data_IF_097016970045
#
_entry.id   IF_097016970045
#
_cell.length_a   1.000
_cell.length_b   1.000
_cell.length_c   1.000
_cell.angle_alpha   90.00
_cell.angle_beta   90.00
_cell.angle_gamma   90.00
#
_symmetry.space_group_name_H-M   'P 1'
#
loop_
_entity.id
_entity.type
_entity.pdbx_description
1 polymer ?
#
# COMPACT_ATOMS: atom_id res chain seq x y z
N UNK A 1 0.47 -3.58 26.35
CA UNK A 1 -0.18 -2.67 24.53
C UNK A 1 -0.04 -3.75 23.79
N UNK A 2 0.93 -4.72 24.11
CA UNK A 2 0.67 -6.35 23.14
C UNK A 2 -0.63 -6.89 22.87
N UNK A 3 -1.46 -7.38 23.94
CA UNK A 3 -2.49 -8.30 23.61
C UNK A 3 -3.63 -7.36 23.29
N UNK A 4 -3.75 -6.26 23.53
CA UNK A 4 -4.79 -5.36 23.08
C UNK A 4 -4.75 -5.36 21.88
N UNK A 5 -3.85 -4.84 21.23
CA UNK A 5 -3.37 -4.41 20.04
C UNK A 5 -3.26 -5.96 18.86
N UNK A 6 -3.21 -7.29 19.68
CA UNK A 6 -3.27 -8.07 18.86
C UNK A 6 -5.02 -8.54 18.63
N UNK A 7 -5.48 -8.32 19.48
CA UNK A 7 -6.98 -8.55 19.59
C UNK A 7 -7.44 -7.65 18.71
N UNK A 8 -7.33 -6.60 18.68
CA UNK A 8 -7.82 -4.90 17.91
C UNK A 8 -7.57 -5.48 16.60
N UNK A 9 -6.38 -5.82 16.04
CA UNK A 9 -5.85 -6.57 14.66
C UNK A 9 -7.23 -7.79 14.31
N UNK A 10 -7.31 -8.48 14.95
CA UNK A 10 -8.43 -10.37 14.81
C UNK A 10 -9.34 -9.67 14.69
N UNK A 11 -9.97 -8.54 15.86
CA UNK A 11 -11.33 -8.48 15.15
C UNK A 11 -11.08 -7.44 13.86
N UNK A 12 -10.37 -6.65 13.57
CA UNK A 12 -10.29 -6.41 11.93
C UNK A 12 -10.46 -6.93 10.98
N UNK A 13 -9.36 -8.44 11.11
CA UNK A 13 -9.04 -9.15 10.36
C UNK A 13 -10.26 -10.77 9.86
N UNK A 14 -11.05 -10.52 11.18
CA UNK A 14 -13.07 -11.51 10.99
C UNK A 14 -13.76 -10.53 10.28
N UNK A 15 -13.32 -8.94 10.56
CA UNK A 15 -14.64 -8.04 9.84
C UNK A 15 -13.99 -8.12 8.32
N UNK A 16 -12.41 -8.30 7.94
CA UNK A 16 -12.11 -8.06 6.66
C UNK A 16 -12.87 -9.49 6.05
N UNK A 17 -12.45 -10.54 6.52
CA UNK A 17 -13.61 -12.00 6.32
C UNK A 17 -14.70 -11.80 5.84
N UNK A 18 -15.79 -11.17 6.94
CA UNK A 18 -17.11 -10.94 6.76
C UNK A 18 -17.22 -10.05 5.57
N UNK A 19 -16.60 -8.99 5.09
CA UNK A 19 -16.47 -8.47 3.89
C UNK A 19 -16.07 -9.16 3.39
N UNK A 20 -15.24 -9.76 2.93
CA UNK A 20 -15.02 -11.14 1.71
C UNK A 20 -16.27 -12.24 1.67
N UNK A 21 -17.13 -12.55 2.35
CA UNK A 21 -17.99 -13.33 2.17
C UNK A 21 -19.56 -12.28 1.89
N UNK A 22 -19.52 -10.92 2.09
CA UNK A 22 -20.30 -9.92 1.57
C UNK A 22 -20.05 -9.15 0.32
N UNK A 23 -19.08 -9.67 -0.13
CA UNK A 23 -18.27 -9.07 -0.97
C UNK A 23 -18.55 -8.88 -2.44
N UNK A 24 -19.52 -10.29 -3.08
CA UNK A 24 -20.10 -9.98 -4.24
C UNK A 24 -21.31 -8.99 -4.45
N UNK A 25 -21.85 -8.73 -3.54
CA UNK A 25 -23.25 -7.66 -3.49
C UNK A 25 -22.56 -6.45 -3.16
N UNK A 26 -21.73 -6.07 -2.41
CA UNK A 26 -20.59 -4.89 -2.43
C UNK A 26 -20.23 -4.53 -3.75
N UNK A 27 -19.52 -5.45 -4.56
CA UNK A 27 -18.78 -4.93 -5.39
C UNK A 27 -20.34 -4.85 -7.12
N UNK A 28 -20.65 -5.58 -7.01
CA UNK A 28 -21.91 -5.30 -7.52
C UNK A 28 -22.68 -4.07 -7.86
N UNK A 29 -22.70 -3.51 -6.43
CA UNK A 29 -23.19 -2.01 -5.88
C UNK A 29 -22.27 -0.94 -6.49
N UNK A 30 -20.87 -1.35 -6.39
CA UNK A 30 -20.21 -0.46 -6.55
C UNK A 30 -19.85 -0.48 -8.08
N UNK A 31 -19.66 -1.83 -8.95
CA UNK A 31 -20.07 -1.56 -10.01
C UNK A 31 -20.69 -0.49 -10.98
N UNK A 32 -21.86 -0.98 -10.19
CA UNK A 32 -23.32 -0.08 -10.50
C UNK A 32 -23.07 1.27 -10.70
N UNK A 33 -22.28 1.92 -9.48
CA UNK A 33 -22.29 2.77 -9.24
C UNK A 33 -21.33 3.88 -9.79
N UNK A 34 -20.63 3.35 -9.89
CA UNK A 34 -18.95 4.15 -10.27
C UNK A 34 -18.78 3.60 -12.15
N UNK A 35 -19.94 2.53 -12.35
CA UNK A 35 -19.71 2.51 -13.90
C UNK A 35 -18.20 2.19 -13.89
N UNK A 36 -17.71 1.20 -13.22
CA UNK A 36 -16.51 0.70 -13.31
C UNK A 36 -16.64 -1.23 -13.29
N UNK A 37 -15.71 -1.84 -13.79
CA UNK A 37 -15.35 -3.41 -13.89
C UNK A 37 -14.52 -3.43 -13.17
N UNK A 38 -15.10 -4.20 -11.64
CA UNK A 38 -14.28 -4.77 -10.52
C UNK A 38 -14.31 -6.44 -10.38
N UNK A 39 -14.86 -6.80 -11.04
CA UNK A 39 -14.60 -8.65 -11.87
C UNK A 39 -14.64 -8.99 -13.05
N UNK A 40 -13.77 -9.47 -13.61
CA UNK A 40 -13.54 -10.01 -14.81
C UNK A 40 -14.45 -11.32 -15.13
N UNK A 41 -14.91 -12.33 -13.97
CA UNK A 41 -15.77 -13.74 -14.27
C UNK A 41 -16.56 -13.46 -12.89
N UNK A 42 -17.17 -14.10 -12.62
CA UNK A 42 -17.75 -14.29 -11.37
C UNK A 42 -17.27 -15.15 -10.39
N UNK A 43 -16.34 -15.17 -9.95
CA UNK A 43 -15.67 -16.23 -9.49
C UNK A 43 -15.00 -15.46 -7.68
N UNK A 44 -14.04 -16.14 -6.90
CA UNK A 44 -13.64 -16.15 -5.82
C UNK A 44 -12.74 -15.43 -5.81
N UNK A 45 -11.63 -16.32 -6.82
CA UNK A 45 -10.33 -16.11 -6.53
C UNK A 45 -9.40 -14.81 -7.14
N UNK A 46 -8.46 -14.17 -6.60
CA UNK A 46 -7.56 -12.86 -6.66
C UNK A 46 -7.87 -12.53 -8.55
N UNK A 47 -6.95 -14.08 -9.14
CA UNK A 47 -6.82 -13.76 -10.11
C UNK A 47 -8.29 -13.34 -11.17
N UNK A 48 -9.83 -13.55 -10.70
CA UNK A 48 -10.78 -12.48 -11.33
C UNK A 48 -11.22 -11.22 -10.72
N UNK A 49 -9.88 -10.79 -9.88
CA UNK A 49 -10.45 -9.52 -10.04
C UNK A 49 -9.40 -8.36 -11.14
N UNK A 50 -9.76 -7.18 -11.29
CA UNK A 50 -9.25 -6.39 -12.07
C UNK A 50 -8.46 -5.81 -11.06
N UNK A 51 -6.74 -5.80 -11.82
CA UNK A 51 -6.49 -4.86 -11.04
C UNK A 51 -6.79 -2.83 -10.50
N UNK A 52 -7.42 -2.22 -10.81
CA UNK A 52 -8.56 -1.45 -10.11
C UNK A 52 -9.46 -2.34 -8.79
N UNK A 53 -9.79 -3.00 -9.56
CA UNK A 53 -10.90 -4.16 -8.30
C UNK A 53 -9.91 -4.86 -7.15
N UNK A 54 -8.77 -4.85 -7.44
CA UNK A 54 -8.29 -5.45 -6.15
C UNK A 54 -7.45 -4.22 -5.93
N UNK A 55 -7.13 -3.15 -5.78
CA UNK A 55 -7.00 -1.96 -5.25
C UNK A 55 -8.21 -1.23 -4.41
N UNK A 56 -9.75 -1.55 -4.95
CA UNK A 56 -10.48 -1.36 -3.57
C UNK A 56 -11.03 -2.00 -3.04
N UNK A 57 -11.00 -3.31 -3.28
CA UNK A 57 -11.37 -4.15 -2.30
C UNK A 57 -9.69 -3.99 -1.12
N UNK A 58 -8.81 -3.90 -1.55
CA UNK A 58 -7.46 -3.94 -0.23
C UNK A 58 -7.99 -2.43 0.14
N UNK A 59 -8.70 -1.44 -0.02
CA UNK A 59 -9.01 0.19 0.46
C UNK A 59 -9.92 -0.41 1.19
N UNK A 60 -10.87 -0.61 0.66
CA UNK A 60 -12.05 -1.41 2.24
C UNK A 60 -11.27 -1.92 3.36
N UNK A 61 -10.69 -3.33 2.85
CA UNK A 61 -10.30 -3.78 4.02
C UNK A 61 -8.98 -2.68 4.53
N UNK A 62 -8.31 -2.43 4.25
CA UNK A 62 -7.18 -1.68 4.91
C UNK A 62 -8.34 -0.42 5.72
N UNK A 63 -9.21 0.26 5.24
CA UNK A 63 -9.95 1.16 6.20
C UNK A 63 -10.45 0.89 7.34
N UNK A 64 -11.12 -0.98 7.51
CA UNK A 64 -11.60 -1.48 8.67
C UNK A 64 -10.63 -1.63 9.36
N UNK A 65 -9.63 -2.30 9.09
CA UNK A 65 -8.00 -2.22 9.58
C UNK A 65 -7.87 -1.18 10.22
N UNK A 66 -7.62 0.04 9.47
CA UNK A 66 -7.49 1.07 10.27
C UNK A 66 -8.34 2.27 11.54
N UNK A 67 -9.70 2.13 11.06
CA UNK A 67 -10.75 1.89 12.30
C UNK A 67 -10.54 1.36 13.74
N UNK A 68 -10.26 -0.08 13.22
CA UNK A 68 -10.06 -0.90 14.52
C UNK A 68 -8.86 -0.68 15.17
N UNK A 69 -8.01 0.13 14.98
CA UNK A 69 -6.48 0.66 14.98
C UNK A 69 -6.68 2.28 15.97
N UNK A 70 -8.16 2.17 15.78
CA UNK A 70 -8.39 4.07 16.50
C UNK A 70 -7.59 3.37 18.29
N UNK A 71 -8.47 2.69 18.98
CA UNK A 71 -8.49 2.41 19.97
C UNK A 71 -7.07 2.11 20.69
N UNK A 72 -6.34 1.16 20.11
CA UNK A 72 -5.41 1.42 20.69
C UNK A 72 -3.85 2.30 20.18
N UNK A 73 -4.03 2.26 19.33
CA UNK A 73 -3.44 4.02 18.83
C UNK A 73 -3.49 5.43 19.69
N UNK A 74 -4.77 5.52 19.69
CA UNK A 74 -5.09 6.79 19.96
C UNK A 74 -5.21 6.96 21.50
N UNK A 75 -5.99 5.37 22.41
CA UNK A 75 -6.54 5.88 23.78
C UNK A 75 -5.27 4.83 24.67
N UNK A 76 -4.93 3.68 24.34
CA UNK A 76 -3.94 3.01 24.79
C UNK A 76 -2.44 3.68 24.58
N UNK A 77 -2.10 4.46 23.12
CA UNK A 77 -0.42 4.66 23.62
C UNK A 77 -0.75 6.41 23.53
N UNK A 78 -1.61 6.94 23.50
CA UNK A 78 -2.27 8.47 23.43
C UNK A 78 -1.24 9.08 22.52
N UNK A 79 -1.19 8.66 21.21
CA UNK A 79 -0.36 8.97 20.31
C UNK A 79 -1.45 8.85 18.65
N UNK A 80 -2.26 10.03 18.49
CA UNK A 80 -3.39 10.40 17.57
C UNK A 80 -2.11 10.86 16.34
N UNK A 81 -1.63 11.19 16.38
CA UNK A 81 -0.51 11.40 15.36
C UNK A 81 -0.15 10.12 14.64
N UNK A 82 0.48 8.99 14.99
CA UNK A 82 0.29 8.02 14.45
C UNK A 82 -0.77 7.07 14.25
N UNK A 83 -1.99 7.82 14.64
CA UNK A 83 -3.40 6.91 13.88
C UNK A 83 -3.17 7.40 12.60
N UNK A 84 -2.77 8.86 12.25
CA UNK A 84 -2.67 9.48 11.40
C UNK A 84 -1.85 8.75 10.42
N UNK A 85 -0.44 9.07 10.99
CA UNK A 85 0.62 7.83 10.01
C UNK A 85 0.09 6.69 9.63
N UNK A 86 -0.64 6.19 10.10
CA UNK A 86 -1.23 4.55 9.75
C UNK A 86 -2.43 4.84 8.62
N UNK A 87 -2.99 5.97 8.32
CA UNK A 87 -3.63 6.23 7.19
C UNK A 87 -3.15 6.56 6.34
N UNK A 88 -1.95 7.14 6.56
CA UNK A 88 -1.15 7.58 5.23
C UNK A 88 -0.07 6.21 4.78
N UNK A 89 0.22 5.54 5.67
CA UNK A 89 1.12 4.63 5.05
C UNK A 89 0.08 3.01 3.95
N UNK A 90 -1.14 3.22 4.55
CA UNK A 90 -1.89 1.97 4.16
C UNK A 90 -3.31 2.71 2.84
N UNK A 91 -3.59 3.71 3.29
CA UNK A 91 -4.47 4.46 2.58
C UNK A 91 -4.02 5.09 1.27
N UNK A 92 -2.87 5.76 1.82
CA UNK A 92 -2.09 6.79 0.43
C UNK A 92 -2.01 5.53 -0.92
N UNK A 93 -1.10 4.70 -0.67
CA UNK A 93 -0.73 3.72 -1.45
C UNK A 93 -2.06 3.51 -2.67
N UNK A 94 -3.04 2.74 -2.08
CA UNK A 94 -4.07 2.41 -2.47
C UNK A 94 -4.93 3.61 -3.09
N UNK A 95 -4.93 4.67 -2.84
CA UNK A 95 -5.56 6.05 -3.36
C UNK A 95 -4.83 6.05 -5.09
N UNK A 96 -3.38 6.51 -4.93
CA UNK A 96 -3.03 6.60 -5.79
C UNK A 96 -2.52 5.41 -6.86
N UNK A 97 -2.93 3.99 -6.33
CA UNK A 97 -2.76 2.97 -7.72
C UNK A 97 -4.33 3.30 -8.43
N UNK A 98 -5.31 3.92 -7.54
CA UNK A 98 -6.67 3.81 -7.42
C UNK A 98 -6.71 4.86 -9.22
N UNK A 99 -6.22 6.23 -8.77
CA UNK A 99 -6.13 7.36 -9.13
C UNK A 99 -5.33 7.07 -10.65
N UNK A 100 -4.07 6.21 -10.29
CA UNK A 100 -3.05 6.13 -11.31
C UNK A 100 -3.83 4.42 -12.16
N UNK A 101 -5.18 4.56 -12.45
CA UNK A 101 -5.76 3.09 -13.27
C UNK A 101 -5.19 3.20 -14.75
N UNK A 102 -4.85 4.15 -15.16
CA UNK A 102 -4.07 4.06 -16.30
C UNK A 102 -2.78 3.28 -16.56
N UNK A 103 -1.86 3.24 -15.52
CA UNK A 103 -0.77 2.75 -15.21
C UNK A 103 -0.56 1.59 -14.72
N UNK A 104 -1.59 1.11 -13.94
CA UNK A 104 -2.07 -0.15 -12.69
C UNK A 104 -3.23 -0.51 -13.62
N UNK A 105 -2.90 -1.74 -14.62
CA UNK A 105 -4.18 -2.04 -15.61
C UNK A 105 -3.58 -3.69 -15.98
N UNK A 106 -4.68 -4.13 -16.59
CA UNK A 106 -4.05 -5.68 -17.17
C UNK A 106 -3.48 -5.72 -18.41
N UNK A 107 -3.42 -4.50 -19.07
CA UNK A 107 -2.98 -4.60 -20.55
C UNK A 107 -1.24 -4.39 -20.43
N UNK A 108 -0.64 -4.38 -18.74
CA UNK A 108 0.56 -3.77 -18.63
C UNK A 108 1.50 -5.38 -18.13
N UNK A 109 0.24 -6.42 -18.49
CA UNK A 109 1.16 -7.74 -17.98
C UNK A 109 1.76 -8.15 -19.22
N UNK A 110 2.99 -8.54 -18.92
CA UNK A 110 3.92 -8.94 -20.09
C UNK A 110 3.80 -10.97 -19.96
N UNK A 111 3.53 -11.47 -20.67
CA UNK A 111 3.86 -12.81 -20.81
C UNK A 111 4.84 -13.14 -21.02
N UNK A 112 5.34 -13.82 -19.77
CA UNK A 112 6.83 -14.45 -19.77
C UNK A 112 6.62 -15.47 -20.43
N UNK A 113 7.62 -16.32 -21.21
CA UNK A 113 7.58 -17.31 -22.40
C UNK A 113 7.64 -18.96 -21.99
N UNK A 114 7.79 -18.83 -20.73
CA UNK A 114 8.02 -19.95 -19.74
C UNK A 114 7.77 -19.65 -17.99
N UNK A 115 6.67 -19.50 -18.07
CA UNK A 115 7.16 -19.19 -16.21
C UNK A 115 6.74 -19.94 -15.47
N UNK A 116 8.00 -20.06 -14.37
CA UNK A 116 8.08 -21.37 -13.82
C UNK A 116 6.95 -20.86 -12.42
N UNK A 117 7.28 -20.27 -11.80
CA UNK A 117 6.39 -19.58 -10.93
C UNK A 117 5.31 -18.59 -10.97
N UNK A 118 4.08 -18.49 -9.51
CA UNK A 118 2.87 -17.54 -9.78
C UNK A 118 3.45 -16.21 -10.07
N UNK A 119 4.31 -15.62 -9.42
CA UNK A 119 5.29 -14.43 -9.35
C UNK A 119 5.66 -13.59 -10.77
N UNK A 120 5.89 -14.86 -11.53
CA UNK A 120 6.52 -14.24 -13.23
C UNK A 120 5.36 -14.63 -14.19
N UNK A 121 3.59 -15.16 -13.54
CA UNK A 121 3.29 -14.93 -14.62
C UNK A 121 1.90 -13.98 -13.90
N UNK A 122 2.46 -13.27 -12.99
CA UNK A 122 1.56 -12.09 -12.57
C UNK A 122 2.28 -10.64 -12.64
N UNK A 123 3.72 -10.89 -13.64
CA UNK A 123 4.12 -9.70 -14.12
C UNK A 123 4.17 -8.85 -14.33
N UNK A 124 4.23 -7.33 -14.57
CA UNK A 124 3.69 -6.36 -15.01
C UNK A 124 3.42 -4.84 -13.57
N UNK A 125 2.69 -4.47 -13.85
CA UNK A 125 2.50 -3.13 -12.71
C UNK A 125 1.03 -3.81 -11.51
N UNK A 126 1.29 -5.06 -11.44
CA UNK A 126 0.28 -5.31 -10.45
C UNK A 126 0.32 -4.30 -9.07
N UNK A 127 -0.64 -4.02 -8.54
CA UNK A 127 -0.73 -2.78 -7.73
C UNK A 127 -0.53 -3.54 -6.36
N UNK A 128 -0.83 -4.85 -5.85
CA UNK A 128 -0.24 -5.15 -4.86
C UNK A 128 0.95 -5.37 -4.44
N UNK A 129 2.18 -5.77 -5.72
CA UNK A 129 3.34 -5.88 -5.46
C UNK A 129 3.82 -4.43 -5.32
N UNK A 130 3.32 -3.22 -6.11
CA UNK A 130 3.85 -2.11 -5.35
C UNK A 130 3.07 -1.55 -4.58
N UNK A 131 1.54 -2.37 -4.26
CA UNK A 131 0.97 -1.73 -2.39
C UNK A 131 2.33 -1.95 -1.59
N UNK A 132 2.52 -3.54 -1.57
CA UNK A 132 3.51 -4.00 -0.74
C UNK A 132 5.27 -3.35 -0.78
N UNK A 133 5.42 -3.01 -1.86
CA UNK A 133 6.82 -2.25 -2.03
C UNK A 133 7.07 -0.89 -1.52
N UNK A 134 5.68 0.01 -1.84
CA UNK A 134 5.68 1.21 -1.16
C UNK A 134 5.19 1.06 0.62
N UNK A 135 4.50 0.37 1.06
CA UNK A 135 4.87 -0.04 2.61
C UNK A 135 6.12 -0.26 2.94
N UNK A 136 6.82 -0.87 2.50
CA UNK A 136 8.33 -1.14 3.03
C UNK A 136 9.33 -0.02 2.87
N UNK A 137 9.37 0.66 1.49
CA UNK A 137 9.47 2.13 1.68
C UNK A 137 9.47 3.17 2.65
N UNK A 138 8.31 3.72 2.68
CA UNK A 138 8.16 5.16 3.18
C UNK A 138 7.20 4.42 3.86
N UNK A 139 7.01 3.37 5.09
CA UNK A 139 5.88 3.23 5.43
C UNK A 139 6.30 3.46 6.86
N UNK A 140 7.23 2.31 7.04
CA UNK A 140 7.92 3.07 8.62
C UNK A 140 8.77 4.37 9.25
N UNK A 141 9.06 4.94 7.99
CA UNK A 141 9.16 6.50 8.24
C UNK A 141 8.04 7.14 8.32
N UNK A 142 7.09 7.14 7.50
CA UNK A 142 5.53 7.97 7.77
C UNK A 142 4.96 8.03 8.81
N UNK A 143 5.01 6.42 9.32
CA UNK A 143 4.44 5.97 10.81
C UNK A 143 5.29 7.37 11.82
N UNK A 144 6.37 6.90 11.99
CA UNK A 144 7.70 7.54 12.86
C UNK A 144 7.74 9.23 12.77
N UNK A 145 7.69 9.56 11.58
CA UNK A 145 7.46 10.68 11.25
C UNK A 145 6.08 11.25 12.01
N UNK A 146 5.14 10.94 12.20
CA UNK A 146 4.10 11.28 12.63
C UNK A 146 3.89 10.74 14.32
N UNK A 147 4.62 10.02 14.70
CA UNK A 147 4.71 9.79 15.48
C UNK A 147 5.79 10.69 16.60
N UNK A 148 6.88 11.28 16.00
CA UNK A 148 7.51 12.36 16.41
C UNK A 148 6.70 13.57 16.80
N UNK A 149 5.74 13.60 16.02
CA UNK A 149 5.33 14.91 16.43
C UNK A 149 4.12 14.79 17.58
N UNK A 150 4.05 13.66 18.43
CA UNK A 150 3.69 13.58 19.46
C UNK A 150 4.45 13.96 20.56
N UNK A 151 5.35 14.16 20.49
CA UNK A 151 6.92 14.48 21.66
C UNK A 151 7.35 15.68 21.34
N UNK A 152 6.47 16.45 22.51
CA UNK A 152 7.40 17.93 22.77
C UNK A 152 8.60 18.22 22.53
N UNK A 153 9.58 17.43 23.00
CA UNK A 153 10.86 17.55 22.68
C UNK A 153 11.94 17.50 21.73
N UNK A 154 11.07 17.19 20.50
CA UNK A 154 11.29 16.69 19.14
C UNK A 154 10.93 17.60 18.08
N UNK A 155 11.62 18.14 17.45
CA UNK A 155 11.20 19.58 16.75
C UNK A 155 10.20 19.24 15.66
N UNK A 156 8.77 20.05 15.57
CA UNK A 156 7.91 19.61 14.73
C UNK A 156 8.61 19.42 13.13
N UNK A 157 9.67 20.20 12.87
CA UNK A 157 9.98 20.22 11.47
C UNK A 157 10.96 18.76 11.36
N UNK A 158 11.88 17.96 12.32
CA UNK A 158 12.35 17.57 12.14
C UNK A 158 10.58 15.74 11.74
N UNK A 159 9.68 16.26 12.33
CA UNK A 159 8.79 14.99 12.01
C UNK A 159 8.05 15.36 11.17
N UNK A 160 8.18 16.34 10.20
CA UNK A 160 7.39 16.99 8.92
C UNK A 160 8.47 16.42 7.72
N UNK A 161 9.72 16.95 8.08
CA UNK A 161 10.97 16.35 7.24
C UNK A 161 10.54 14.65 6.83
N UNK A 162 10.49 13.86 8.28
CA UNK A 162 10.39 12.43 7.74
C UNK A 162 8.99 11.86 7.27
N UNK A 163 7.67 12.51 7.56
CA UNK A 163 6.91 12.50 7.11
C UNK A 163 6.89 12.25 5.34
N UNK A 164 7.53 13.60 4.67
CA UNK A 164 7.06 13.86 3.49
C UNK A 164 8.11 13.12 2.82
N UNK A 165 9.42 12.95 3.41
CA UNK A 165 10.46 12.03 2.89
C UNK A 165 10.13 10.62 2.47
N UNK A 166 9.09 10.32 3.20
CA UNK A 166 8.42 9.05 3.51
C UNK A 166 7.30 8.92 1.99
N UNK A 167 6.55 9.86 2.20
CA UNK A 167 5.35 10.06 1.37
C UNK A 167 5.91 9.99 -0.29
N UNK A 168 7.04 10.94 -0.33
CA UNK A 168 7.96 11.18 -1.59
C UNK A 168 8.51 9.51 -2.04
N UNK A 169 9.10 8.50 -0.88
CA UNK A 169 9.25 7.71 -1.79
C UNK A 169 8.49 6.67 -1.90
N UNK A 170 7.23 6.47 -1.26
CA UNK A 170 5.97 5.48 -1.53
C UNK A 170 5.92 6.13 -2.92
N UNK A 171 5.56 7.61 -3.67
CA UNK A 171 5.21 7.75 -4.49
C UNK A 171 6.09 7.14 -5.98
N UNK A 172 7.37 7.61 -5.58
CA UNK A 172 8.51 6.94 -6.41
C UNK A 172 7.76 5.69 -6.63
N UNK A 173 7.84 4.38 -5.76
CA UNK A 173 7.58 3.46 -6.21
C UNK A 173 6.23 3.42 -6.77
N UNK A 174 5.41 3.91 -6.23
CA UNK A 174 4.03 3.82 -6.91
C UNK A 174 4.08 4.60 -8.49
N UNK A 175 5.25 5.11 -9.40
CA UNK A 175 5.35 5.48 -9.95
C UNK A 175 6.36 4.66 -11.36
N UNK A 176 6.31 3.06 -11.43
CA UNK A 176 7.01 2.58 -12.37
C UNK A 176 7.07 3.05 -13.82
N UNK A 177 6.16 3.30 -14.43
CA UNK A 177 5.81 4.22 -15.86
C UNK A 177 6.93 5.50 -15.66
N UNK A 178 7.10 6.25 -14.82
CA UNK A 178 7.88 7.14 -14.83
C UNK A 178 9.51 6.90 -14.89
N UNK A 179 9.36 5.79 -14.05
CA UNK A 179 10.81 5.52 -14.21
C UNK A 179 11.10 4.63 -15.47
N UNK A 180 10.12 3.73 -15.40
CA UNK A 180 10.63 3.10 -16.88
C UNK A 180 10.89 3.80 -18.31
N UNK A 181 10.23 5.28 -18.52
CA UNK A 181 11.01 6.47 -19.50
C UNK A 181 12.30 6.20 -19.13
N UNK A 182 12.99 6.54 -17.90
CA UNK A 182 14.68 6.58 -17.78
C UNK A 182 14.98 5.80 -17.46
N UNK A 183 14.46 4.21 -17.01
CA UNK A 183 15.72 3.29 -17.09
C UNK A 183 15.96 2.25 -18.91
N UNK A 184 16.65 1.63 -18.83
CA UNK A 184 16.81 1.19 -20.39
C UNK A 184 16.41 -0.15 -20.33
N UNK A 185 15.42 -0.71 -19.41
CA UNK A 185 14.89 -2.19 -19.57
C UNK A 185 13.67 -1.77 -19.21
N UNK A 186 12.46 -2.96 -19.15
CA UNK A 186 11.13 -2.87 -19.22
C UNK A 186 10.94 -3.49 -17.82
N UNK A 187 10.42 -2.53 -16.79
CA UNK A 187 10.28 -2.57 -15.46
C UNK A 187 9.11 -3.59 -15.11
N UNK A 188 7.79 -3.93 -16.74
CA UNK A 188 6.89 -4.69 -16.64
C UNK A 188 7.26 -6.01 -16.31
N UNK A 189 8.58 -6.52 -16.79
CA UNK A 189 9.24 -7.67 -16.75
C UNK A 189 9.39 -8.31 -15.19
N UNK A 190 9.61 -9.62 -14.89
CA UNK A 190 10.35 -10.04 -13.34
C UNK A 190 11.68 -9.54 -13.08
N UNK A 191 12.30 -9.40 -14.33
CA UNK A 191 13.88 -8.47 -13.95
C UNK A 191 13.64 -7.02 -13.27
N UNK A 192 12.46 -6.62 -13.90
CA UNK A 192 11.83 -5.01 -13.63
C UNK A 192 11.40 -5.13 -12.12
N UNK A 193 10.84 -6.15 -11.96
CA UNK A 193 10.25 -5.99 -10.49
C UNK A 193 11.44 -6.61 -9.72
N UNK A 194 12.00 -7.00 -9.66
CA UNK A 194 13.14 -7.33 -9.08
C UNK A 194 13.77 -6.11 -8.82
N UNK A 195 14.22 -4.90 -9.53
CA UNK A 195 14.86 -3.22 -9.99
C UNK A 195 14.51 -3.01 -8.61
N UNK A 196 12.99 -2.74 -9.17
CA UNK A 196 12.19 -1.76 -8.47
C UNK A 196 11.77 -2.27 -6.34
N UNK A 197 12.12 -3.43 -6.28
CA UNK A 197 12.31 -4.20 -5.27
C UNK A 197 13.56 -3.76 -4.48
N UNK A 198 15.09 -3.82 -5.42
CA UNK A 198 15.75 -3.19 -4.81
C UNK A 198 15.97 -2.13 -4.48
N UNK A 199 15.30 -1.24 -5.54
CA UNK A 199 15.25 -0.06 -5.21
C UNK A 199 14.27 0.50 -3.71
N UNK A 200 13.50 -0.02 -3.93
CA UNK A 200 12.73 0.21 -2.38
C UNK A 200 13.66 -0.24 -1.69
N UNK A 201 14.28 -1.07 -1.61
CA UNK A 201 15.62 -1.57 -0.08
C UNK A 201 16.43 -0.01 -0.03
N UNK A 202 17.13 0.12 -1.03
CA UNK A 202 17.91 1.31 -0.80
C UNK A 202 16.86 2.94 -0.42
N UNK A 203 16.23 2.92 -1.10
CA UNK A 203 15.08 4.13 -0.17
C UNK A 203 14.82 3.74 1.08
N UNK A 204 14.25 2.75 1.57
CA UNK A 204 14.23 2.15 3.11
C UNK A 204 15.59 2.70 3.99
N UNK A 205 16.80 2.27 3.63
CA UNK A 205 18.06 2.67 3.88
C UNK A 205 17.99 4.01 4.11
N UNK A 206 18.21 5.42 3.22
CA UNK A 206 18.04 6.25 2.68
C UNK A 206 16.95 7.17 3.86
N UNK A 207 15.66 6.31 4.23
CA UNK A 207 15.17 6.85 4.69
C UNK A 207 15.46 7.15 6.32
N UNK A 208 16.20 5.67 6.72
CA UNK A 208 16.41 5.44 8.30
C UNK A 208 17.19 6.32 8.11
N UNK A 209 18.33 6.77 7.57
CA UNK A 209 19.56 7.44 7.89
C UNK A 209 18.91 9.05 7.71
N UNK A 210 18.22 9.53 7.11
CA UNK A 210 17.41 10.51 7.14
C UNK A 210 16.92 10.52 8.51
N UNK A 211 16.10 10.12 9.09
CA UNK A 211 15.62 9.45 10.26
C UNK A 211 16.77 10.12 11.82
N UNK A 212 17.67 8.91 11.28
CA UNK A 212 18.82 9.55 12.01
C UNK A 212 19.81 10.31 12.39
N UNK A 213 19.74 11.61 11.10
CA UNK A 213 20.27 13.02 11.26
C UNK A 213 19.23 13.70 11.43
N UNK A 214 17.98 13.55 11.66
CA UNK A 214 16.64 14.65 12.23
C UNK A 214 16.28 14.53 13.47
N UNK A 215 16.04 13.30 13.98
CA UNK A 215 15.57 12.60 15.33
C UNK A 215 16.67 13.20 16.49
#
# INVERSE_FOLDING_TARGET
>A
MGPFFVLFLLIGGILGLIVYYVEDNLLFKLESLFNIKIKRQKCKNMNCYTYLGLSIIGLIVVLIIWICMLYPLVYVSKNFPVFIGFFFIFVFPLIVTIVRKNTFHENTIVAEKNPQNMLEKCTGYNPIWYFLMALMVGGSSTVWGFSMLNFSHIPSTSGLIVVISGLISQMIILSPDLINKIVPFDLRTFKGLKIMFILAIALSIILTVIRGLVA
#
